data_IF_582820486653
#
_entry.id   IF_582820486653
#
_cell.length_a   1.000
_cell.length_b   1.000
_cell.length_c   1.000
_cell.angle_alpha   90.00
_cell.angle_beta   90.00
_cell.angle_gamma   90.00
#
_symmetry.space_group_name_H-M   'P 1'
#
loop_
_entity.id
_entity.type
_entity.pdbx_description
1 polymer ?
#
# COMPACT_ATOMS: atom_id res chain seq x y z
N UNK A 1 9.57 8.42 20.83
CA UNK A 1 8.89 8.98 20.50
C UNK A 1 8.18 8.56 19.06
N UNK A 2 6.79 8.69 18.82
CA UNK A 2 6.66 8.23 17.48
C UNK A 2 6.34 9.45 16.61
N UNK A 3 6.80 9.21 15.38
CA UNK A 3 7.13 10.57 14.27
C UNK A 3 5.68 10.84 13.75
N UNK A 4 5.15 9.25 13.77
CA UNK A 4 3.51 9.43 13.61
C UNK A 4 2.45 9.26 14.41
N UNK A 5 1.80 9.84 14.84
CA UNK A 5 0.58 9.05 15.71
C UNK A 5 -0.67 8.87 14.80
N UNK A 6 -0.85 7.59 14.95
CA UNK A 6 -2.53 7.56 14.03
C UNK A 6 -3.94 8.14 14.44
N UNK A 7 -4.63 8.73 13.87
CA UNK A 7 -5.80 9.78 14.30
C UNK A 7 -6.93 9.45 13.07
N UNK A 8 -8.23 9.24 14.13
CA UNK A 8 -9.44 9.20 13.47
C UNK A 8 -9.18 9.76 11.76
N UNK A 9 -8.84 10.99 11.71
CA UNK A 9 -8.93 11.92 10.80
C UNK A 9 -7.76 11.15 9.59
N UNK A 10 -7.12 10.22 9.77
CA UNK A 10 -6.60 9.16 8.57
C UNK A 10 -7.28 8.33 7.95
N UNK A 11 -8.30 8.41 9.17
CA UNK A 11 -9.48 7.34 8.58
C UNK A 11 -10.45 7.46 7.26
N UNK A 12 -10.34 7.03 5.73
CA UNK A 12 -11.21 6.90 4.81
C UNK A 12 -12.32 5.92 4.99
N UNK A 13 -12.91 5.21 5.98
CA UNK A 13 -14.10 4.61 5.78
C UNK A 13 -13.95 2.90 4.82
N UNK A 14 -12.96 2.89 4.75
CA UNK A 14 -12.69 1.52 3.82
C UNK A 14 -11.92 0.81 4.68
N UNK A 15 -12.17 -0.01 5.44
CA UNK A 15 -11.66 -1.08 6.40
C UNK A 15 -10.36 -1.55 6.41
N UNK A 16 -10.02 -2.46 4.82
CA UNK A 16 -9.26 -2.70 4.53
C UNK A 16 -8.11 -1.69 4.12
N UNK A 17 -8.61 -0.66 3.78
CA UNK A 17 -7.28 0.24 3.03
C UNK A 17 -6.89 0.76 4.98
N UNK A 18 -7.59 1.36 5.31
CA UNK A 18 -7.23 1.51 7.02
C UNK A 18 -6.67 1.06 7.84
N UNK A 19 -7.00 -0.20 7.38
CA UNK A 19 -6.05 -1.50 8.68
C UNK A 19 -4.77 -0.97 7.75
N UNK A 20 -4.52 -1.05 6.31
CA UNK A 20 -3.18 -0.59 5.49
C UNK A 20 -2.48 0.15 5.99
N UNK A 21 -3.04 1.38 5.87
CA UNK A 21 -2.53 2.57 6.60
C UNK A 21 -1.90 2.76 8.10
N UNK A 22 -2.54 2.30 8.90
CA UNK A 22 -1.89 1.87 10.31
C UNK A 22 -1.05 1.34 9.95
N UNK A 23 -0.73 0.11 9.42
CA UNK A 23 0.37 -0.68 9.38
C UNK A 23 1.62 -0.04 8.63
N UNK A 24 1.72 0.82 7.87
CA UNK A 24 2.34 1.61 7.28
C UNK A 24 2.93 2.36 8.28
N UNK A 25 1.52 3.43 9.46
CA UNK A 25 2.44 3.95 10.32
C UNK A 25 3.32 3.49 11.27
N UNK A 26 2.95 1.79 11.51
CA UNK A 26 3.78 1.36 12.40
C UNK A 26 5.15 1.34 11.85
N UNK A 27 5.11 0.78 10.34
CA UNK A 27 6.35 0.92 9.82
C UNK A 27 7.46 1.96 9.37
N UNK A 28 6.79 3.10 9.62
CA UNK A 28 7.41 4.48 9.25
C UNK A 28 8.13 4.89 10.85
N UNK A 29 7.29 4.66 11.67
CA UNK A 29 7.66 4.73 13.52
C UNK A 29 8.76 3.83 13.87
N UNK A 30 8.97 2.34 13.33
CA UNK A 30 9.52 1.41 13.43
C UNK A 30 10.99 2.02 12.51
N UNK A 31 11.16 2.41 11.18
CA UNK A 31 12.16 3.12 11.00
C UNK A 31 12.89 4.48 11.47
N UNK A 32 11.85 5.19 11.66
CA UNK A 32 12.38 6.59 12.60
C UNK A 32 12.89 6.22 13.75
N UNK A 33 12.49 4.95 14.49
CA UNK A 33 13.24 4.61 15.97
C UNK A 33 14.72 4.15 16.08
N UNK A 34 14.74 3.15 14.79
CA UNK A 34 16.24 3.17 14.20
C UNK A 34 17.14 4.13 13.71
N UNK A 35 16.64 5.46 13.15
CA UNK A 35 17.87 6.54 12.98
C UNK A 35 18.45 6.73 13.96
N UNK A 36 17.52 6.89 15.14
CA UNK A 36 18.22 7.72 16.51
C UNK A 36 19.18 6.40 17.67
N UNK A 37 18.82 5.11 17.02
CA UNK A 37 20.08 4.39 17.95
C UNK A 37 21.35 3.94 16.49
N UNK A 38 22.19 3.53 17.57
CA UNK A 38 23.09 2.77 17.06
C UNK A 38 22.76 1.04 16.41
N UNK A 39 21.95 1.25 15.09
CA UNK A 39 21.27 -0.06 14.91
C UNK A 39 22.45 -0.85 14.23
N UNK A 40 21.80 -1.76 14.24
CA UNK A 40 22.63 -3.02 13.42
C UNK A 40 22.24 -2.84 11.94
N UNK A 41 22.99 -2.72 11.12
CA UNK A 41 22.55 -2.11 9.30
C UNK A 41 21.36 -2.98 9.02
N UNK A 42 21.68 -3.99 9.52
CA UNK A 42 20.81 -5.37 9.03
C UNK A 42 19.25 -5.20 9.49
N UNK A 43 19.36 -4.29 10.01
CA UNK A 43 17.69 -4.77 11.09
C UNK A 43 17.06 -3.01 9.78
N UNK A 44 17.72 -1.99 9.23
CA UNK A 44 17.22 -1.37 8.92
C UNK A 44 17.28 -1.42 6.98
N UNK A 45 18.19 -2.50 6.89
CA UNK A 45 17.43 -3.46 5.46
C UNK A 45 16.19 -4.31 5.45
N UNK A 46 16.22 -4.92 6.58
CA UNK A 46 14.99 -5.47 6.79
C UNK A 46 13.65 -4.87 6.82
N UNK A 47 14.02 -3.66 7.41
CA UNK A 47 12.16 -2.57 7.60
C UNK A 47 12.70 -1.68 6.15
N UNK A 48 13.35 -1.69 5.38
CA UNK A 48 13.18 -1.15 4.22
C UNK A 48 12.66 -2.19 3.09
N UNK A 49 13.11 -3.30 3.19
CA UNK A 49 12.59 -4.14 2.36
C UNK A 49 11.27 -4.54 2.66
N UNK A 50 10.80 -4.60 3.81
CA UNK A 50 9.62 -4.85 4.68
C UNK A 50 8.24 -3.69 4.19
N UNK A 51 8.63 -2.95 4.46
CA UNK A 51 8.26 -1.49 4.17
C UNK A 51 8.48 -1.60 2.54
N UNK A 52 9.05 -1.72 1.59
CA UNK A 52 9.28 -1.57 -0.26
C UNK A 52 7.92 -2.37 -0.82
N UNK A 53 7.67 -3.72 0.01
CA UNK A 53 6.95 -4.99 0.04
C UNK A 53 5.60 -4.67 0.28
N UNK A 54 5.30 -3.84 1.30
CA UNK A 54 3.87 -3.93 1.92
C UNK A 54 3.29 -2.63 0.88
N UNK A 55 4.42 -1.52 0.78
CA UNK A 55 3.73 -0.31 -0.16
C UNK A 55 3.19 -0.90 -1.09
N UNK A 56 4.09 -1.55 -2.33
CA UNK A 56 3.98 -2.45 -3.59
C UNK A 56 2.38 -3.27 -3.08
N UNK A 57 1.76 -3.59 -2.56
CA UNK A 57 0.72 -4.62 -2.34
C UNK A 57 -0.13 -3.37 -1.86
N UNK A 58 -0.23 -2.62 -1.04
CA UNK A 58 -0.91 -1.68 -0.55
C UNK A 58 -1.53 -0.39 -1.70
N UNK A 59 -0.44 -0.18 -2.77
CA UNK A 59 -0.65 0.82 -3.68
C UNK A 59 -1.46 0.07 -4.78
N UNK A 60 -1.11 -1.18 -5.33
CA UNK A 60 -1.50 -2.56 -5.86
C UNK A 60 -3.30 -2.91 -5.73
N UNK A 61 -3.84 -2.66 -4.62
CA UNK A 61 -4.84 -2.67 -3.93
C UNK A 61 -5.98 -1.70 -4.26
N UNK A 62 -5.26 -0.13 -4.10
CA UNK A 62 -6.12 1.12 -4.17
C UNK A 62 -6.15 1.63 -5.85
N UNK A 63 -5.37 0.69 -6.60
CA UNK A 63 -4.88 1.27 -7.79
C UNK A 63 -5.60 0.58 -8.74
N UNK A 64 -6.39 -0.97 -8.21
CA UNK A 64 -7.79 -1.92 -8.79
C UNK A 64 -8.28 -1.12 -7.93
N UNK A 65 -8.91 -0.68 -7.38
CA UNK A 65 -10.05 -0.24 -6.66
C UNK A 65 -10.48 1.36 -7.44
N UNK A 66 -9.36 1.94 -7.66
CA UNK A 66 -9.66 3.15 -8.63
C UNK A 66 -9.96 2.46 -10.35
N UNK A 67 -9.25 1.45 -11.20
CA UNK A 67 -9.70 1.04 -12.36
C UNK A 67 -10.73 0.48 -12.46
N UNK A 68 -11.50 0.09 -11.48
CA UNK A 68 -12.91 -1.33 -11.41
C UNK A 68 -13.98 0.19 -10.90
N UNK A 69 -13.64 1.50 -10.42
CA UNK A 69 -13.92 1.76 -9.56
C UNK A 69 -14.94 3.20 -10.41
N UNK A 70 -14.85 3.35 -11.44
CA UNK A 70 -15.52 4.70 -11.82
C UNK A 70 -15.02 6.03 -11.32
N UNK A 71 -13.64 6.00 -10.87
CA UNK A 71 -12.74 7.25 -10.76
C UNK A 71 -12.32 7.94 -12.15
N UNK A 72 -12.49 8.76 -12.21
CA UNK A 72 -12.29 9.82 -13.82
C UNK A 72 -10.03 9.43 -13.76
N UNK A 73 -10.15 9.69 -15.10
CA UNK A 73 -9.07 9.30 -15.84
C UNK A 73 -7.51 10.21 -15.18
N UNK A 74 -8.23 11.21 -15.11
CA UNK A 74 -7.45 12.67 -14.40
C UNK A 74 -7.38 12.30 -12.88
N UNK A 75 -7.92 11.87 -11.88
CA UNK A 75 -7.59 11.35 -10.83
C UNK A 75 -6.29 10.14 -10.46
N UNK A 76 -7.06 9.35 -11.71
CA UNK A 76 -6.00 7.61 -11.84
C UNK A 76 -5.04 7.90 -12.12
N UNK A 77 -4.63 9.54 -13.14
CA UNK A 77 -3.12 9.05 -13.80
C UNK A 77 -2.58 9.89 -12.66
N UNK A 78 -2.49 10.79 -11.35
CA UNK A 78 -2.64 11.65 -10.43
C UNK A 78 -2.08 10.50 -9.55
N UNK A 79 -2.84 9.85 -8.93
CA UNK A 79 -2.61 8.64 -7.95
C UNK A 79 -1.59 8.12 -8.61
N UNK A 80 -1.73 7.07 -9.75
CA UNK A 80 -0.68 6.36 -9.72
C UNK A 80 1.07 6.88 -10.01
N UNK A 81 0.63 7.91 -10.56
CA UNK A 81 1.66 8.91 -10.39
C UNK A 81 2.79 8.99 -9.69
N UNK A 82 1.71 9.50 -8.53
CA UNK A 82 2.06 9.43 -7.00
C UNK A 82 2.63 8.44 -6.34
N UNK A 83 2.11 7.09 -6.69
CA UNK A 83 2.81 5.71 -6.29
C UNK A 83 3.85 5.60 -7.08
N UNK A 84 4.07 5.92 -8.71
CA UNK A 84 5.13 5.34 -9.19
C UNK A 84 6.49 6.19 -8.52
N UNK A 85 5.85 7.19 -8.45
CA UNK A 85 7.45 8.18 -7.57
C UNK A 85 7.83 7.90 -6.32
N UNK A 86 7.04 7.46 -4.75
CA UNK A 86 6.72 6.91 -4.18
C UNK A 86 7.87 5.58 -4.31
N UNK A 87 7.68 4.60 -4.79
CA UNK A 87 8.42 3.67 -5.34
C UNK A 87 9.51 3.79 -5.72
N UNK A 88 9.45 4.96 -6.55
CA UNK A 88 11.08 5.05 -7.20
C UNK A 88 12.25 5.60 -5.89
N UNK A 89 11.61 6.79 -5.34
CA UNK A 89 12.43 7.43 -4.35
C UNK A 89 12.26 6.19 -2.97
N UNK A 90 11.88 5.42 -2.45
CA UNK A 90 12.49 4.48 -1.64
C UNK A 90 13.13 3.15 -2.40
N UNK A 91 13.28 2.58 -3.78
CA UNK A 91 13.86 2.67 -3.86
C UNK A 91 15.76 2.89 -4.19
N UNK A 92 15.55 3.95 -4.18
CA UNK A 92 16.92 5.11 -4.53
C UNK A 92 17.25 5.24 -3.55
N UNK A 93 16.94 5.25 -2.04
CA UNK A 93 17.52 5.67 -0.67
C UNK A 93 17.96 3.99 -0.01
N UNK A 94 17.24 3.01 -0.72
CA UNK A 94 17.69 1.74 0.06
C UNK A 94 18.71 1.08 -1.23
N UNK A 95 18.59 2.13 -2.08
CA UNK A 95 19.93 1.35 -3.02
C UNK A 95 21.20 2.26 -2.09
N UNK A 96 21.38 3.53 -1.95
CA UNK A 96 21.82 4.64 -1.11
C UNK A 96 22.84 3.40 0.44
N UNK A 97 21.66 3.53 1.19
CA UNK A 97 21.63 2.54 2.45
C UNK A 97 22.33 1.59 2.22
N UNK A 98 22.36 1.08 1.21
CA UNK A 98 23.16 -0.53 0.84
C UNK A 98 24.39 -0.43 0.49
N UNK A 99 25.01 0.95 -0.57
CA UNK A 99 26.19 1.39 -0.43
C UNK A 99 27.02 1.70 0.73
N UNK A 100 26.37 1.98 1.58
CA UNK A 100 27.16 2.42 3.23
C UNK A 100 26.41 3.69 3.24
N UNK A 101 26.29 4.48 2.19
CA UNK A 101 25.74 5.96 2.58
C UNK A 101 24.51 5.88 4.13
N UNK A 102 24.86 5.71 5.18
CA UNK A 102 24.39 6.05 6.13
C UNK A 102 23.37 7.32 6.76
N UNK A 103 24.27 8.38 5.94
CA UNK A 103 23.47 10.13 6.25
C UNK A 103 22.26 9.78 5.21
N UNK A 104 21.35 8.84 4.32
CA UNK A 104 20.64 8.98 4.33
C UNK A 104 19.34 8.88 4.78
N UNK A 105 19.61 8.05 5.58
CA UNK A 105 18.00 7.86 6.49
C UNK A 105 17.51 8.65 7.38
N UNK A 106 17.85 10.09 7.64
CA UNK A 106 17.20 11.25 8.53
C UNK A 106 15.94 11.26 6.96
N UNK A 107 16.85 11.78 5.90
CA UNK A 107 16.08 12.68 4.61
C UNK A 107 14.69 11.69 4.44
N UNK A 108 15.11 9.95 4.65
CA UNK A 108 14.33 9.50 4.24
C UNK A 108 13.22 9.33 4.88
N UNK A 109 13.59 8.93 5.93
CA UNK A 109 12.40 9.21 7.10
C UNK A 109 11.37 10.56 7.18
N UNK A 110 12.20 11.72 6.88
CA UNK A 110 11.05 13.16 6.45
C UNK A 110 10.53 12.54 5.29
N UNK A 111 11.06 12.66 4.21
CA UNK A 111 10.44 12.09 2.79
C UNK A 111 9.31 11.06 3.00
N UNK A 112 9.39 9.94 3.74
CA UNK A 112 8.01 9.09 4.31
C UNK A 112 7.32 9.91 4.90
N UNK A 113 7.31 10.53 6.01
CA UNK A 113 6.99 11.22 6.69
C UNK A 113 5.50 11.96 6.29
N UNK A 114 5.90 13.05 5.60
CA UNK A 114 5.86 14.08 4.88
C UNK A 114 5.01 13.95 3.15
N UNK A 115 5.41 12.76 2.74
CA UNK A 115 4.73 12.38 1.90
C UNK A 115 3.46 11.59 1.91
N UNK A 116 3.90 10.45 3.10
CA UNK A 116 2.36 9.56 3.80
C UNK A 116 1.24 10.76 4.16
N UNK A 117 1.75 11.44 5.18
CA UNK A 117 0.69 12.59 5.49
C UNK A 117 -0.08 13.20 4.62
N UNK A 118 0.42 13.87 3.40
CA UNK A 118 -0.12 14.35 2.64
C UNK A 118 -0.91 13.08 1.55
N UNK A 119 -0.52 12.23 1.08
CA UNK A 119 -1.26 11.35 0.13
C UNK A 119 -2.43 11.04 1.01
N UNK A 120 -2.56 10.38 2.35
CA UNK A 120 -3.81 9.55 2.67
C UNK A 120 -4.73 10.76 3.23
N UNK A 121 -4.67 11.62 3.09
CA UNK A 121 -5.48 13.35 3.60
C UNK A 121 -5.74 13.81 2.37
N UNK A 122 -5.03 13.81 1.53
CA UNK A 122 -5.72 14.50 0.19
C UNK A 122 -6.13 13.80 -1.00
N UNK A 123 -5.10 12.79 -1.34
CA UNK A 123 -4.80 12.00 -2.65
C UNK A 123 -6.04 10.47 -2.71
N UNK A 124 -5.78 10.00 -1.20
CA UNK A 124 -7.07 8.65 -1.26
C UNK A 124 -7.93 8.88 -0.80
N UNK A 125 -8.47 10.16 -0.06
CA UNK A 125 -9.50 10.19 0.30
C UNK A 125 -10.50 11.20 -0.82
N UNK A 126 -9.51 11.64 -1.76
CA UNK A 126 -10.03 12.10 -3.01
C UNK A 126 -10.68 10.97 -3.83
N UNK A 127 -9.88 9.63 -3.86
CA UNK A 127 -10.00 8.45 -4.44
C UNK A 127 -11.94 8.17 -3.40
N UNK A 128 -11.06 7.74 -2.21
CA UNK A 128 -12.55 7.07 -1.46
C UNK A 128 -14.03 8.34 -2.40
N UNK A 129 -13.94 9.44 -2.18
CA UNK A 129 -14.87 10.15 -2.44
C UNK A 129 -15.49 10.17 -3.91
N UNK A 130 -14.69 9.42 -4.62
CA UNK A 130 -15.34 9.16 -6.09
C UNK A 130 -15.74 7.69 -6.07
N UNK A 131 -15.43 6.78 -5.26
CA UNK A 131 -15.63 5.18 -5.27
C UNK A 131 -17.49 5.29 -4.64
N UNK A 132 -17.28 5.86 -3.39
CA UNK A 132 -18.27 6.34 -3.11
C UNK A 132 -20.10 6.90 -4.11
N UNK A 133 -19.44 7.14 -5.03
CA UNK A 133 -20.96 7.79 -6.03
C UNK A 133 -20.86 6.54 -7.35
N UNK A 134 -20.07 5.77 -7.07
CA UNK A 134 -20.01 4.63 -7.83
C UNK A 134 -20.68 3.55 -7.87
N UNK A 135 -21.30 3.03 -8.57
CA UNK A 135 -22.08 1.35 -8.90
C UNK A 135 -21.35 0.86 -9.42
N UNK A 136 -21.13 -0.83 -8.80
CA UNK A 136 -21.60 -1.18 -7.50
C UNK A 136 -21.20 -0.62 -6.23
N UNK A 137 -21.94 -1.41 -5.26
CA UNK A 137 -21.43 -1.53 -3.43
C UNK A 137 -20.02 -1.33 -3.50
N UNK A 138 -19.28 -0.40 -2.83
CA UNK A 138 -17.89 -0.16 -2.46
C UNK A 138 -17.52 -1.99 -1.74
N UNK A 139 -17.98 -2.16 -0.94
CA UNK A 139 -17.51 -3.18 -0.12
C UNK A 139 -17.46 -4.73 -1.46
N UNK A 140 -18.59 -4.68 -1.77
CA UNK A 140 -18.20 -5.60 -3.16
C UNK A 140 -16.78 -5.29 -4.29
N UNK A 141 -16.88 -4.43 -4.32
CA UNK A 141 -15.11 -3.73 -4.87
C UNK A 141 -13.99 -4.14 -4.25
N UNK A 142 -14.06 -3.38 -2.74
CA UNK A 142 -12.96 -4.12 -2.35
C UNK A 142 -12.56 -5.21 -2.24
N UNK A 143 -13.62 -6.08 -2.12
CA UNK A 143 -13.43 -7.83 -2.33
C UNK A 143 -13.05 -8.49 -3.36
N UNK A 144 -13.56 -7.42 -4.50
CA UNK A 144 -12.87 -8.02 -6.07
C UNK A 144 -11.19 -7.09 -5.95
N UNK A 145 -11.35 -6.34 -5.85
CA UNK A 145 -10.02 -5.98 -5.68
C UNK A 145 -8.63 -6.72 -4.97
N UNK A 146 -9.13 -7.18 -3.51
CA UNK A 146 -8.47 -7.47 -3.00
C UNK A 146 -7.94 -9.16 -3.47
N UNK A 147 -8.96 -9.70 -4.08
CA UNK A 147 -9.16 -11.13 -5.00
C UNK A 147 -7.89 -10.94 -5.95
N UNK A 148 -8.41 -9.97 -7.05
CA UNK A 148 -7.38 -9.56 -7.86
C UNK A 148 -6.03 -9.55 -7.68
N UNK A 149 -6.09 -8.79 -6.88
CA UNK A 149 -4.35 -8.66 -6.04
C UNK A 149 -3.71 -9.65 -5.66
N UNK A 150 -4.53 -10.55 -4.70
CA UNK A 150 -4.16 -11.67 -4.37
C UNK A 150 -3.29 -12.63 -5.51
N UNK A 151 -4.41 -13.10 -6.61
CA UNK A 151 -3.85 -13.40 -7.52
C UNK A 151 -2.79 -13.10 -8.82
N UNK A 152 -2.74 -12.09 -8.94
CA UNK A 152 -1.77 -11.19 -9.88
C UNK A 152 -0.10 -11.97 -8.96
N UNK A 153 -0.16 -11.96 -7.85
CA UNK A 153 0.93 -12.62 -7.31
C UNK A 153 0.69 -13.91 -7.12
N UNK A 154 -0.12 -14.83 -7.80
CA UNK A 154 0.40 -16.10 -7.92
C UNK A 154 0.95 -16.70 -9.24
N UNK A 155 1.57 -17.76 -8.63
CA UNK A 155 2.48 -18.42 -10.04
C UNK A 155 1.26 -18.81 -11.20
N UNK A 156 1.63 -19.08 -12.59
CA UNK A 156 0.42 -19.31 -13.10
C UNK A 156 -0.10 -20.84 -12.86
N UNK A 157 0.57 -21.59 -12.24
CA UNK A 157 0.04 -22.93 -11.73
C UNK A 157 -0.53 -22.62 -10.84
N UNK A 158 -0.06 -22.05 -9.67
CA UNK A 158 -1.43 -21.31 -8.24
C UNK A 158 -2.26 -21.13 -8.68
N UNK A 159 -2.53 -20.15 -9.76
CA UNK A 159 -3.42 -19.58 -10.31
C UNK A 159 -4.78 -20.11 -10.92
N UNK A 160 -4.31 -21.51 -12.08
CA UNK A 160 -4.93 -22.83 -12.11
C UNK A 160 -5.54 -23.40 -11.40
N UNK A 161 -4.98 -23.63 -10.05
CA UNK A 161 -5.02 -24.49 -8.66
C UNK A 161 -6.53 -23.66 -7.95
N UNK A 162 -5.72 -22.53 -7.87
CA UNK A 162 -7.31 -21.61 -7.35
C UNK A 162 -8.37 -21.54 -8.18
N UNK A 163 -8.25 -21.38 -9.76
CA UNK A 163 -9.45 -21.47 -10.47
C UNK A 163 -10.32 -22.40 -10.51
N UNK A 164 -9.57 -23.67 -10.40
CA UNK A 164 -10.29 -25.19 -10.40
C UNK A 164 -11.07 -25.58 -9.51
N UNK A 165 -10.35 -25.21 -7.75
CA UNK A 165 -11.11 -25.54 -6.63
C UNK A 165 -12.50 -24.92 -6.53
N UNK A 166 -12.47 -23.24 -6.86
CA UNK A 166 -13.18 -22.63 -6.37
C UNK A 166 -14.41 -22.63 -7.54
N UNK A 167 -14.18 -23.19 -9.08
CA UNK A 167 -14.71 -23.97 -9.90
C UNK A 167 -15.62 -25.07 -9.18
N UNK A 168 -15.11 -26.02 -8.74
CA UNK A 168 -15.23 -27.25 -7.95
C UNK A 168 -16.35 -26.69 -6.74
N UNK A 169 -16.05 -26.22 -6.30
CA UNK A 169 -16.90 -25.49 -4.95
C UNK A 169 -18.11 -24.93 -5.03
N UNK A 170 -18.30 -23.97 -6.29
CA UNK A 170 -19.23 -23.39 -7.02
C UNK A 170 -20.66 -24.67 -6.98
N UNK A 171 -19.89 -25.69 -7.88
CA UNK A 171 -20.31 -27.20 -8.37
C UNK A 171 -21.23 -27.55 -7.62
N UNK A 172 -20.62 -27.91 -6.28
CA UNK A 172 -20.83 -28.44 -5.33
C UNK A 172 -22.20 -27.95 -4.71
N UNK A 173 -21.92 -26.44 -4.45
CA UNK A 173 -23.00 -25.62 -3.29
C UNK A 173 -24.30 -25.58 -4.74
N UNK A 174 -24.41 -25.67 -6.04
CA UNK A 174 -25.52 -25.56 -7.08
C UNK A 174 -26.28 -26.80 -7.17
N UNK A 175 -25.53 -28.44 -6.36
CA UNK A 175 -26.22 -29.44 -6.63
C UNK A 175 -27.14 -30.00 -5.15
#
# INVERSE_FOLDING_TARGET
MRVIEWTNDFALGIDEIDEQHRTLVGMINALDARTHCDSEPETMRRLLAQLSHYVRDHFGLEERLMGSGGCSPDLVGRHFAEHAYFRSVLKDLTTDFEKGRRNVTIPLIEYLVHWFLHHIVVVDRAMTHQLNAAEPDLATRVAAARLQHLTDELSESDRRLLVERLSKEQAVRRA
#
